data_IF_191279151417
#
_entry.id   IF_191279151417
#
_cell.length_a   1.000
_cell.length_b   1.000
_cell.length_c   1.000
_cell.angle_alpha   90.00
_cell.angle_beta   90.00
_cell.angle_gamma   90.00
#
_symmetry.space_group_name_H-M   'P 1'
#
loop_
_entity.id
_entity.type
_entity.pdbx_description
1 polymer ?
#
# COMPACT_ATOMS: atom_id res chain seq x y z
N UNK A 1 49.57 -14.07 -44.05
CA UNK A 1 49.92 -13.97 -42.92
C UNK A 1 49.08 -12.49 -42.20
N UNK A 2 47.95 -12.87 -41.45
CA UNK A 2 47.45 -12.23 -40.94
C UNK A 2 46.37 -11.26 -41.40
N UNK A 3 45.01 -11.30 -41.92
CA UNK A 3 43.45 -10.75 -40.93
C UNK A 3 43.69 -9.26 -40.46
N UNK A 4 42.78 -8.40 -41.00
CA UNK A 4 41.74 -7.75 -40.26
C UNK A 4 40.61 -7.09 -40.52
N UNK A 5 39.44 -8.04 -40.88
CA UNK A 5 38.37 -7.20 -41.17
C UNK A 5 38.46 -6.24 -40.14
N UNK A 6 38.47 -4.87 -40.37
CA UNK A 6 37.28 -4.05 -39.62
C UNK A 6 36.47 -3.50 -39.92
N UNK A 7 35.42 -4.57 -39.17
CA UNK A 7 33.89 -4.61 -38.69
C UNK A 7 33.55 -3.18 -38.22
N UNK A 8 33.16 -1.68 -38.85
CA UNK A 8 32.52 -0.77 -38.08
C UNK A 8 31.48 -1.49 -37.16
N UNK A 9 31.83 -1.81 -35.90
CA UNK A 9 30.70 -1.98 -34.67
C UNK A 9 29.97 -0.64 -34.71
N UNK A 10 28.95 -0.70 -35.40
CA UNK A 10 27.86 0.27 -34.75
C UNK A 10 27.59 -0.22 -33.33
N UNK A 11 28.18 0.44 -32.25
CA UNK A 11 27.27 0.97 -30.78
C UNK A 11 26.87 1.36 -30.72
N UNK A 12 25.23 0.95 -30.69
CA UNK A 12 23.83 1.83 -30.93
C UNK A 12 23.86 1.83 -29.35
N UNK A 13 24.60 2.94 -29.00
CA UNK A 13 24.14 3.44 -27.13
C UNK A 13 21.96 4.04 -27.52
N UNK A 14 22.04 2.55 -27.34
CA UNK A 14 20.71 2.40 -26.73
C UNK A 14 19.99 3.77 -25.75
N UNK A 15 20.22 5.01 -25.66
CA UNK A 15 19.47 6.00 -25.01
C UNK A 15 18.06 5.55 -24.70
N UNK A 16 17.50 4.39 -24.16
CA UNK A 16 16.10 4.13 -24.09
C UNK A 16 15.34 4.68 -23.27
N UNK A 17 15.22 6.32 -23.27
CA UNK A 17 15.20 7.52 -22.51
C UNK A 17 13.54 7.81 -23.54
N UNK A 18 13.79 7.62 -24.49
CA UNK A 18 12.47 7.89 -25.61
C UNK A 18 11.17 7.26 -25.69
N UNK A 19 11.37 5.61 -25.29
CA UNK A 19 10.20 4.75 -25.54
C UNK A 19 8.96 5.29 -24.00
N UNK A 20 8.19 5.53 -24.99
CA UNK A 20 6.92 5.74 -23.95
C UNK A 20 5.85 4.09 -23.63
N UNK A 21 5.97 3.22 -22.60
CA UNK A 21 5.67 2.18 -22.29
C UNK A 21 4.91 2.32 -20.78
N UNK A 22 3.88 1.34 -21.06
CA UNK A 22 3.03 0.97 -20.02
C UNK A 22 3.88 0.09 -18.77
N UNK A 23 3.68 0.64 -17.59
CA UNK A 23 4.07 -0.44 -16.16
C UNK A 23 3.24 -1.01 -15.89
N UNK A 24 2.26 -0.95 -15.35
CA UNK A 24 1.23 -1.59 -15.02
C UNK A 24 -0.64 -1.51 -15.37
N UNK A 25 -0.39 -0.61 -15.71
CA UNK A 25 -1.99 -0.32 -16.89
C UNK A 25 -1.77 0.16 -18.16
N UNK A 26 -2.18 -0.88 -18.86
CA UNK A 26 -2.03 -0.18 -20.65
C UNK A 26 -3.00 0.47 -21.26
N UNK A 27 -4.41 0.56 -20.50
CA UNK A 27 -5.14 1.57 -21.20
C UNK A 27 -5.30 3.08 -20.48
N UNK A 28 -4.16 3.24 -19.94
CA UNK A 28 -3.82 4.78 -19.60
C UNK A 28 -3.24 5.73 -21.00
N UNK A 29 -4.02 6.54 -21.73
CA UNK A 29 -3.63 7.17 -22.89
C UNK A 29 -2.03 7.75 -23.18
N UNK A 30 -1.63 7.61 -24.47
CA UNK A 30 -0.15 8.07 -24.48
C UNK A 30 0.18 9.57 -23.67
N UNK A 31 -0.66 10.21 -24.24
CA UNK A 31 -0.89 11.40 -23.87
C UNK A 31 -0.93 11.73 -22.44
N UNK A 32 -1.62 10.84 -21.61
CA UNK A 32 -1.46 10.85 -20.08
C UNK A 32 0.12 10.48 -20.03
N UNK A 33 0.79 9.48 -20.15
CA UNK A 33 2.00 9.31 -19.62
C UNK A 33 2.93 10.18 -20.06
N UNK A 34 2.81 10.93 -21.38
CA UNK A 34 3.79 11.67 -21.64
C UNK A 34 3.33 12.93 -20.60
N UNK A 35 2.08 13.17 -20.56
CA UNK A 35 1.84 14.06 -18.87
C UNK A 35 2.73 13.90 -17.73
N UNK A 36 2.51 12.83 -17.22
CA UNK A 36 3.38 12.42 -15.90
C UNK A 36 4.61 12.62 -16.69
N UNK A 37 5.18 12.06 -17.38
CA UNK A 37 6.91 11.84 -17.33
C UNK A 37 7.45 13.40 -17.71
N UNK A 38 6.89 14.32 -18.09
CA UNK A 38 6.98 15.73 -18.16
C UNK A 38 6.99 16.54 -17.03
N UNK A 39 6.05 15.96 -16.18
CA UNK A 39 6.31 16.35 -14.73
C UNK A 39 7.14 16.27 -13.87
N UNK A 40 7.57 14.57 -14.22
CA UNK A 40 8.55 14.21 -13.10
C UNK A 40 10.01 15.23 -13.90
N UNK A 41 9.93 15.07 -15.02
CA UNK A 41 11.23 15.94 -15.67
C UNK A 41 11.16 17.59 -15.17
N UNK A 42 9.92 17.99 -15.27
CA UNK A 42 10.07 19.38 -14.66
C UNK A 42 10.40 19.56 -12.70
N UNK A 43 10.00 18.34 -12.56
CA UNK A 43 10.65 18.10 -10.97
C UNK A 43 12.01 17.81 -10.41
N UNK A 44 12.67 16.91 -11.47
CA UNK A 44 13.94 17.06 -11.70
C UNK A 44 14.85 18.22 -11.65
N UNK A 45 14.86 18.62 -12.93
CA UNK A 45 15.29 20.09 -12.92
C UNK A 45 14.86 21.12 -11.46
N UNK A 46 14.21 21.25 -11.02
CA UNK A 46 13.51 22.28 -9.78
C UNK A 46 14.73 21.92 -8.73
N UNK A 47 14.62 20.11 -8.66
CA UNK A 47 15.70 19.45 -7.59
C UNK A 47 17.15 20.19 -8.17
N UNK A 48 17.49 19.66 -9.24
CA UNK A 48 18.44 20.25 -9.39
C UNK A 48 18.88 21.41 -9.31
N UNK A 49 18.29 22.46 -9.73
CA UNK A 49 18.34 23.99 -9.44
C UNK A 49 18.52 24.43 -8.25
N UNK A 50 17.52 23.32 -6.89
CA UNK A 50 17.93 23.97 -5.56
C UNK A 50 18.87 23.16 -4.74
N UNK A 51 19.38 22.00 -5.17
CA UNK A 51 20.59 21.87 -4.95
C UNK A 51 22.23 21.77 -5.99
N UNK A 52 21.86 22.71 -6.56
CA UNK A 52 23.29 23.16 -6.96
C UNK A 52 24.28 23.26 -6.55
N UNK A 53 24.25 24.32 -5.43
CA UNK A 53 25.21 24.94 -4.37
C UNK A 53 25.49 23.89 -2.86
N UNK A 54 24.54 22.88 -2.75
CA UNK A 54 24.56 22.19 -1.38
C UNK A 54 25.82 21.24 -1.62
N UNK A 55 26.87 20.95 -1.00
CA UNK A 55 27.74 19.86 -1.05
C UNK A 55 27.48 19.06 -0.22
N UNK A 56 26.40 19.23 0.69
CA UNK A 56 26.00 18.00 1.36
C UNK A 56 24.88 17.14 0.73
N UNK A 57 25.41 15.86 1.26
CA UNK A 57 24.97 14.97 0.48
C UNK A 57 23.12 14.30 1.21
N UNK A 58 23.33 14.73 2.43
CA UNK A 58 22.27 13.84 3.44
C UNK A 58 20.78 15.23 2.92
N UNK A 59 21.63 16.21 3.18
CA UNK A 59 20.35 17.19 3.03
C UNK A 59 20.35 17.14 1.25
N UNK A 60 20.92 16.98 0.38
CA UNK A 60 20.51 16.94 -0.95
C UNK A 60 19.90 15.41 -1.05
N UNK A 61 19.98 14.43 -0.57
CA UNK A 61 19.27 13.31 -0.14
C UNK A 61 17.68 13.12 0.03
N UNK A 62 17.77 14.47 1.13
CA UNK A 62 16.20 14.52 2.05
C UNK A 62 15.40 15.79 1.09
N UNK A 63 16.42 16.84 0.45
CA UNK A 63 15.28 17.11 -0.72
C UNK A 63 15.08 16.27 -1.88
N UNK A 64 15.91 15.17 -2.08
CA UNK A 64 15.67 14.48 -3.57
C UNK A 64 14.21 13.88 -2.76
N UNK A 65 14.07 13.09 -1.75
CA UNK A 65 13.08 12.47 -1.23
C UNK A 65 11.57 13.60 -1.50
N UNK A 66 11.96 14.71 -0.90
CA UNK A 66 10.65 15.66 -1.30
C UNK A 66 10.40 15.39 -2.69
N UNK A 67 11.11 16.13 -3.69
CA UNK A 67 10.75 16.55 -5.07
C UNK A 67 10.36 15.17 -5.67
N UNK A 68 10.88 13.67 -5.09
CA UNK A 68 9.83 12.20 -5.96
C UNK A 68 8.77 12.54 -5.41
N UNK A 69 8.35 12.95 -3.78
CA UNK A 69 7.16 13.17 -3.40
C UNK A 69 5.99 13.32 -4.12
N UNK A 70 6.36 14.66 -4.48
CA UNK A 70 5.30 15.17 -5.62
C UNK A 70 4.69 14.48 -7.04
N UNK A 71 5.29 13.34 -6.80
CA UNK A 71 4.76 12.34 -8.45
C UNK A 71 3.89 11.63 -7.30
N UNK A 72 3.68 11.52 -6.22
CA UNK A 72 2.78 10.90 -5.24
C UNK A 72 1.26 11.50 -5.51
N UNK A 73 1.51 13.06 -5.70
CA UNK A 73 0.11 14.28 -5.89
C UNK A 73 -0.73 14.08 -7.00
N UNK A 74 0.18 13.30 -8.03
CA UNK A 74 0.01 13.23 -9.71
C UNK A 74 -1.39 12.24 -9.36
N UNK A 75 -1.86 12.89 -10.30
CA UNK A 75 -3.74 11.78 -10.55
C UNK A 75 -4.93 11.82 -9.02
N UNK A 76 -3.88 12.24 -8.09
CA UNK A 76 -4.63 12.18 -6.64
C UNK A 76 -6.29 12.78 -6.41
N UNK A 77 -6.59 14.14 -7.19
CA UNK A 77 -7.67 14.52 -7.67
C UNK A 77 -8.47 12.92 -8.33
N UNK A 78 -8.16 12.64 -8.88
CA UNK A 78 -8.81 11.86 -9.63
C UNK A 78 -9.25 10.82 -8.67
N UNK A 79 -8.38 10.09 -7.63
CA UNK A 79 -9.01 8.89 -6.84
C UNK A 79 -9.31 9.28 -5.88
N UNK A 80 -9.27 11.02 -4.82
CA UNK A 80 -9.80 11.23 -3.93
C UNK A 80 -11.20 11.40 -3.74
N UNK A 81 -11.85 11.71 -5.36
CA UNK A 81 -13.32 11.67 -5.35
C UNK A 81 -14.19 10.49 -5.12
N UNK A 82 -13.03 9.34 -5.69
CA UNK A 82 -13.80 7.60 -5.25
C UNK A 82 -13.79 7.53 -3.58
N UNK A 83 -12.31 7.87 -3.42
CA UNK A 83 -12.20 7.62 -1.70
C UNK A 83 -13.10 8.11 -0.52
N UNK A 84 -13.51 9.65 -1.12
CA UNK A 84 -14.67 10.30 -0.51
C UNK A 84 -15.84 9.78 -0.46
N UNK A 85 -15.97 9.48 -1.68
CA UNK A 85 -17.26 8.44 -1.70
C UNK A 85 -17.30 7.50 -0.94
N UNK A 86 -16.14 6.20 -0.75
CA UNK A 86 -16.31 5.31 0.00
C UNK A 86 -16.77 5.84 1.27
N UNK A 87 -15.80 6.86 1.96
CA UNK A 87 -15.88 7.02 3.24
C UNK A 87 -17.53 7.59 3.97
N UNK A 88 -18.32 8.12 2.53
CA UNK A 88 -19.71 8.38 3.02
C UNK A 88 -20.72 7.36 2.85
N UNK A 89 -20.23 6.55 2.05
CA UNK A 89 -20.79 5.02 2.05
C UNK A 89 -21.32 4.15 3.62
N UNK A 90 -22.58 4.31 4.07
CA UNK A 90 -23.11 3.77 5.37
C UNK A 90 -22.76 2.36 5.21
N UNK A 91 -22.49 1.82 6.77
CA UNK A 91 -21.84 0.34 6.34
C UNK A 91 -23.29 -0.39 6.41
N UNK A 92 -23.30 -1.60 5.49
CA UNK A 92 -24.22 -2.26 5.16
C UNK A 92 -23.53 -3.38 6.45
N UNK A 93 -25.36 -4.38 6.19
CA UNK A 93 -25.03 -5.94 6.84
C UNK A 93 -24.04 -6.84 6.70
N UNK A 94 -23.80 -6.70 4.81
CA UNK A 94 -22.40 -7.72 4.30
C UNK A 94 -21.27 -6.78 4.75
N UNK A 95 -21.27 -5.40 4.72
CA UNK A 95 -19.80 -4.71 5.22
C UNK A 95 -19.51 -4.99 6.46
N UNK A 96 -20.17 -5.27 7.47
CA UNK A 96 -20.08 -5.32 8.87
C UNK A 96 -20.14 -7.12 8.98
N UNK A 97 -20.08 -7.74 8.24
CA UNK A 97 -19.91 -9.24 8.20
C UNK A 97 -18.04 -9.12 7.80
N UNK A 98 -17.87 -8.66 6.36
CA UNK A 98 -16.69 -8.63 5.63
C UNK A 98 -15.46 -8.04 7.02
N UNK A 99 -15.76 -6.52 7.32
CA UNK A 99 -15.14 -6.48 9.22
C UNK A 99 -14.98 -7.40 10.14
N UNK A 100 -16.07 -8.35 10.22
CA UNK A 100 -15.97 -9.44 10.92
C UNK A 100 -15.26 -10.44 10.76
N UNK A 101 -14.50 -10.51 9.81
CA UNK A 101 -13.23 -11.88 9.33
C UNK A 101 -12.07 -10.83 8.80
N UNK A 102 -12.00 -9.56 9.61
CA UNK A 102 -10.67 -8.59 9.34
C UNK A 102 -10.20 -8.07 7.82
N UNK A 103 -11.26 -8.21 6.97
CA UNK A 103 -11.55 -7.00 6.42
C UNK A 103 -11.46 -5.57 6.80
N UNK A 104 -10.65 -4.58 6.22
CA UNK A 104 -10.39 -3.09 5.91
C UNK A 104 -11.59 -2.46 5.90
N UNK A 105 -12.04 -1.32 6.86
CA UNK A 105 -13.23 -0.51 6.68
C UNK A 105 -13.18 -0.04 5.55
N UNK A 106 -12.64 0.34 4.43
CA UNK A 106 -12.23 0.80 3.18
C UNK A 106 -12.69 -0.19 1.88
N UNK A 107 -11.93 -1.37 2.21
CA UNK A 107 -12.24 -2.65 1.32
C UNK A 107 -13.46 -2.87 1.43
N UNK A 108 -13.95 -3.23 2.66
CA UNK A 108 -15.41 -3.48 3.02
C UNK A 108 -16.79 -2.50 2.75
N UNK A 109 -16.21 -1.23 2.57
CA UNK A 109 -17.19 -0.29 2.07
C UNK A 109 -17.28 -0.54 0.63
N UNK A 110 -15.91 -0.35 -0.04
CA UNK A 110 -15.57 -0.81 -1.89
C UNK A 110 -16.33 -1.81 -1.93
N UNK A 111 -16.25 -2.99 -1.66
CA UNK A 111 -16.94 -3.95 -1.52
C UNK A 111 -18.43 -4.15 -1.71
N UNK A 112 -19.30 -2.92 -1.37
CA UNK A 112 -20.72 -2.87 -1.01
C UNK A 112 -21.11 -1.86 -1.68
N UNK A 113 -19.89 -1.25 -2.99
CA UNK A 113 -20.74 0.01 -4.01
C UNK A 113 -21.41 -0.77 -5.64
N UNK A 114 -22.20 -0.36 -6.20
CA UNK A 114 -22.61 -1.23 -7.42
C UNK A 114 -21.25 -1.23 -8.16
N UNK A 115 -21.48 -1.88 -9.31
CA UNK A 115 -20.33 -2.48 -10.12
C UNK A 115 -19.71 -1.38 -10.98
N UNK A 116 -20.54 -0.56 -11.55
CA UNK A 116 -20.15 0.97 -12.28
C UNK A 116 -19.55 1.56 -11.81
N UNK A 117 -19.29 1.55 -10.00
CA UNK A 117 -18.76 3.05 -9.16
C UNK A 117 -17.41 1.78 -8.80
N UNK A 118 -17.29 0.87 -8.73
CA UNK A 118 -16.44 -0.24 -8.36
C UNK A 118 -15.15 -0.18 -9.60
N UNK A 119 -16.10 -0.40 -10.71
CA UNK A 119 -15.25 -0.81 -11.84
C UNK A 119 -14.49 0.85 -11.89
N UNK A 120 -15.29 2.50 -11.84
CA UNK A 120 -14.62 3.62 -12.22
C UNK A 120 -13.63 3.40 -10.98
N UNK A 121 -13.45 2.95 -10.20
CA UNK A 121 -12.91 3.51 -8.51
C UNK A 121 -11.49 2.62 -8.66
N UNK A 122 -11.79 1.39 -9.35
CA UNK A 122 -10.53 0.18 -9.91
C UNK A 122 -9.51 1.23 -11.26
N UNK A 123 -10.35 1.27 -12.12
CA UNK A 123 -9.83 2.59 -13.40
C UNK A 123 -8.70 3.25 -12.96
N UNK A 124 -9.32 4.36 -12.24
CA UNK A 124 -9.03 5.79 -11.37
C UNK A 124 -7.64 4.88 -10.90
N UNK A 125 -7.61 4.18 -9.67
CA UNK A 125 -7.09 3.92 -9.25
C UNK A 125 -5.10 3.34 -9.95
N UNK A 126 -5.80 2.17 -10.99
CA UNK A 126 -4.89 1.80 -11.90
C UNK A 126 -4.60 3.03 -12.66
N UNK A 127 -4.91 4.11 -13.25
CA UNK A 127 -4.47 5.26 -13.76
C UNK A 127 -3.39 6.49 -13.01
N UNK A 128 -4.22 6.21 -11.80
CA UNK A 128 -2.78 7.01 -11.04
C UNK A 128 -1.79 6.28 -10.55
N UNK A 129 -1.78 5.23 -10.37
CA UNK A 129 -0.43 4.39 -10.01
C UNK A 129 0.41 4.48 -11.38
N UNK A 130 -0.24 3.74 -12.70
CA UNK A 130 0.83 4.51 -13.62
C UNK A 130 1.02 5.40 -13.75
N UNK A 131 0.56 6.77 -13.50
CA UNK A 131 0.76 7.73 -13.72
C UNK A 131 2.21 8.67 -12.93
N UNK A 132 1.84 7.70 -11.55
CA UNK A 132 3.00 8.12 -10.71
C UNK A 132 4.67 7.53 -11.08
N UNK A 133 4.17 6.09 -11.63
CA UNK A 133 5.17 5.12 -12.17
C UNK A 133 6.16 6.04 -13.44
N UNK A 134 5.41 6.60 -14.28
CA UNK A 134 5.97 7.71 -15.26
C UNK A 134 6.03 8.62 -14.51
N UNK A 135 6.02 9.44 -13.98
CA UNK A 135 6.63 10.80 -12.93
C UNK A 135 7.92 10.13 -12.70
N UNK A 136 8.05 9.59 -11.78
CA UNK A 136 9.25 8.95 -11.20
C UNK A 136 10.30 8.53 -12.38
N UNK A 137 9.85 7.89 -13.48
CA UNK A 137 10.73 7.43 -14.29
C UNK A 137 10.79 8.89 -14.94
N UNK A 138 10.40 9.91 -15.00
CA UNK A 138 10.75 11.39 -15.56
C UNK A 138 11.45 11.95 -15.20
N UNK A 139 11.56 11.75 -13.43
CA UNK A 139 11.97 12.10 -12.45
C UNK A 139 13.78 11.58 -12.58
N UNK A 140 13.75 10.67 -13.62
CA UNK A 140 15.48 10.21 -13.61
C UNK A 140 15.81 8.89 -12.73
N UNK A 141 14.53 8.51 -11.94
CA UNK A 141 14.59 6.93 -11.88
C UNK A 141 14.90 6.05 -12.64
N UNK A 142 15.61 5.13 -12.49
CA UNK A 142 15.66 3.63 -13.38
C UNK A 142 14.80 2.73 -13.88
N UNK A 143 14.71 2.09 -14.93
CA UNK A 143 13.55 1.16 -15.22
C UNK A 143 13.83 -0.08 -14.10
N UNK A 144 14.79 -0.41 -13.88
CA UNK A 144 15.08 -1.73 -12.91
C UNK A 144 14.64 -0.73 -11.24
N UNK A 145 14.24 0.36 -11.27
CA UNK A 145 14.18 0.75 -10.05
C UNK A 145 12.60 0.86 -9.53
N UNK A 146 12.17 1.28 -11.05
CA UNK A 146 10.67 1.23 -11.33
C UNK A 146 9.76 0.20 -10.88
N UNK A 147 10.39 -1.20 -11.66
CA UNK A 147 10.52 -2.40 -11.53
C UNK A 147 10.28 -2.94 -9.88
N UNK A 148 11.33 -2.75 -8.68
CA UNK A 148 11.61 -2.67 -7.50
C UNK A 148 10.54 -1.97 -7.13
N UNK A 149 10.14 -1.23 -7.34
CA UNK A 149 9.37 -0.01 -6.14
C UNK A 149 7.42 -0.94 -6.78
N UNK A 150 7.77 -1.35 -8.20
CA UNK A 150 6.18 -2.45 -8.32
C UNK A 150 6.55 -3.42 -7.45
N UNK A 151 7.25 -4.59 -7.25
CA UNK A 151 7.74 -5.24 -6.58
C UNK A 151 7.15 -4.66 -4.85
N UNK A 152 7.78 -3.70 -4.15
CA UNK A 152 7.38 -3.20 -2.82
C UNK A 152 6.39 -3.02 -2.79
N UNK A 153 5.31 -2.36 -3.56
CA UNK A 153 4.06 -2.15 -3.35
C UNK A 153 3.43 -3.45 -3.02
N UNK A 154 3.32 -4.23 -4.51
CA UNK A 154 2.97 -5.24 -4.22
C UNK A 154 3.15 -6.58 -2.81
N UNK A 155 4.41 -6.83 -2.39
CA UNK A 155 5.07 -7.42 -0.83
C UNK A 155 4.30 -6.18 0.33
N UNK A 156 3.71 -4.96 0.19
CA UNK A 156 3.52 -4.26 1.59
C UNK A 156 1.98 -3.82 1.75
N UNK A 157 1.65 -4.66 0.21
CA UNK A 157 0.04 -3.87 0.56
C UNK A 157 -0.67 -5.01 -0.42
N UNK A 158 -1.61 -5.74 -0.34
CA UNK A 158 -2.57 -6.86 -0.92
C UNK A 158 -3.33 -6.16 -1.45
N UNK A 159 -4.14 -5.21 -1.27
CA UNK A 159 -5.06 -4.51 -2.45
C UNK A 159 -3.83 -4.22 -3.29
N UNK A 160 -2.85 -3.15 -3.61
CA UNK A 160 -1.95 -2.78 -4.14
C UNK A 160 -1.46 -4.12 -5.46
N UNK A 161 -1.47 -5.06 -4.52
CA UNK A 161 -1.17 -6.19 -5.43
C UNK A 161 -2.44 -6.71 -6.42
N UNK A 162 -3.22 -7.28 -5.56
CA UNK A 162 -4.53 -7.46 -6.37
C UNK A 162 -4.70 -6.63 -7.47
N UNK A 163 -4.74 -4.76 -7.45
CA UNK A 163 -4.66 -4.10 -8.35
C UNK A 163 -3.58 -4.00 -9.53
N UNK A 164 -2.46 -4.22 -9.34
CA UNK A 164 -1.73 -3.99 -10.45
C UNK A 164 -1.43 -5.29 -10.74
N UNK A 165 -1.81 -6.76 -10.34
CA UNK A 165 -1.79 -8.39 -10.47
C UNK A 165 -2.95 -8.44 -11.25
N UNK A 166 -3.48 -8.27 -10.68
CA UNK A 166 -5.47 -8.75 -11.61
C UNK A 166 -5.98 -7.52 -12.01
N UNK A 167 -6.40 -6.47 -10.96
CA UNK A 167 -7.68 -5.66 -11.82
C UNK A 167 -7.22 -4.48 -12.95
N UNK A 168 -5.81 -4.13 -12.94
CA UNK A 168 -5.93 -3.32 -13.40
C UNK A 168 -4.96 -4.12 -15.67
N UNK A 169 -4.71 -5.30 -15.02
CA UNK A 169 -4.59 -5.90 -16.47
C UNK A 169 -5.67 -7.04 -16.78
N UNK A 170 -7.21 -6.80 -16.41
CA UNK A 170 -8.33 -7.99 -16.41
C UNK A 170 -9.42 -7.34 -17.61
N UNK A 171 -8.94 -6.32 -17.98
CA UNK A 171 -9.90 -5.81 -18.98
C UNK A 171 -11.62 -5.12 -18.84
N UNK A 172 -12.31 -5.71 -19.42
CA UNK A 172 -13.75 -5.37 -18.07
C UNK A 172 -14.26 -6.12 -17.74
N UNK A 173 -13.87 -7.36 -17.22
CA UNK A 173 -14.54 -8.32 -16.37
C UNK A 173 -13.63 -7.79 -14.83
N UNK A 174 -13.62 -6.53 -14.46
CA UNK A 174 -12.85 -6.21 -12.78
C UNK A 174 -13.46 -6.67 -11.79
N UNK A 175 -14.91 -7.00 -11.53
CA UNK A 175 -15.90 -7.12 -10.72
C UNK A 175 -16.35 -8.10 -9.88
N UNK A 176 -16.14 -9.43 -10.88
CA UNK A 176 -16.91 -10.20 -10.99
C UNK A 176 -16.70 -11.16 -9.55
N UNK A 177 -15.05 -11.52 -9.17
CA UNK A 177 -14.43 -11.71 -8.08
C UNK A 177 -14.90 -10.68 -6.68
N UNK A 178 -15.34 -9.31 -6.85
CA UNK A 178 -15.19 -8.62 -5.91
C UNK A 178 -16.69 -8.57 -5.17
N UNK A 179 -17.52 -8.81 -6.29
CA UNK A 179 -19.40 -8.99 -6.22
C UNK A 179 -19.91 -10.07 -5.56
N UNK A 180 -19.47 -11.16 -5.32
CA UNK A 180 -19.88 -12.74 -4.57
C UNK A 180 -19.47 -12.36 -3.08
N UNK A 181 -18.07 -11.11 -3.24
CA UNK A 181 -17.48 -11.35 -1.67
C UNK A 181 -18.60 -9.92 -1.46
N UNK A 182 -18.53 -9.11 -1.42
CA UNK A 182 -19.95 -8.35 -1.49
C UNK A 182 -20.95 -8.61 -0.78
N UNK A 183 -21.76 -9.14 -1.78
CA UNK A 183 -23.22 -9.42 -1.87
C UNK A 183 -23.50 -10.35 -1.52
N UNK A 184 -22.93 -11.61 -1.35
CA UNK A 184 -23.59 -13.02 -0.69
C UNK A 184 -22.56 -12.93 0.48
N UNK A 185 -22.20 -12.37 1.04
CA UNK A 185 -21.22 -12.26 2.39
C UNK A 185 -22.28 -12.82 3.33
N UNK A 186 -23.60 -12.60 3.40
CA UNK A 186 -24.51 -13.51 4.16
C UNK A 186 -24.88 -14.74 4.19
N UNK A 187 -24.39 -15.38 2.72
CA UNK A 187 -24.94 -16.89 2.36
C UNK A 187 -23.94 -17.54 2.53
N UNK A 188 -22.03 -17.67 2.15
CA UNK A 188 -21.09 -17.86 2.05
C UNK A 188 -20.71 -18.04 3.73
N UNK A 189 -21.11 -16.70 4.23
CA UNK A 189 -20.40 -17.07 5.76
C UNK A 189 -21.00 -17.55 6.70
N UNK A 190 -22.37 -18.10 6.25
CA UNK A 190 -23.41 -17.89 7.46
C UNK A 190 -22.86 -19.31 8.54
N UNK A 191 -22.09 -20.41 8.82
CA UNK A 191 -22.11 -21.47 8.78
C UNK A 191 -20.76 -20.80 9.92
N UNK A 192 -19.88 -19.70 9.84
CA UNK A 192 -18.96 -19.08 10.49
C UNK A 192 -19.09 -18.04 11.50
N UNK A 193 -20.56 -17.59 11.44
CA UNK A 193 -20.75 -16.84 12.10
C UNK A 193 -20.21 -17.19 13.91
N UNK A 194 -19.84 -18.03 14.48
CA UNK A 194 -18.90 -18.23 15.83
C UNK A 194 -17.92 -17.49 15.70
N UNK A 195 -16.92 -18.18 14.62
CA UNK A 195 -15.50 -17.85 14.63
C UNK A 195 -16.00 -16.42 14.55
N UNK A 196 -16.32 -15.63 13.73
CA UNK A 196 -16.29 -14.36 13.02
C UNK A 196 -16.77 -13.73 14.55
N UNK A 197 -17.34 -13.73 15.28
CA UNK A 197 -18.31 -13.47 16.67
C UNK A 197 -16.59 -12.91 17.67
N UNK A 198 -16.16 -14.58 17.89
CA UNK A 198 -14.93 -14.87 19.08
C UNK A 198 -13.78 -13.55 17.78
N UNK A 199 -13.53 -13.76 17.03
CA UNK A 199 -12.88 -12.71 16.19
C UNK A 199 -12.64 -11.06 16.25
N UNK A 200 -14.26 -10.79 16.14
CA UNK A 200 -14.35 -9.29 16.12
C UNK A 200 -14.02 -8.92 18.05
N UNK A 201 -14.66 -10.10 18.57
CA UNK A 201 -14.55 -9.51 20.07
C UNK A 201 -13.11 -8.92 20.73
N UNK A 202 -12.35 -10.22 20.13
CA UNK A 202 -11.03 -10.40 20.51
C UNK A 202 -10.26 -9.04 19.87
N UNK A 203 -10.57 -8.88 18.74
CA UNK A 203 -9.93 -7.29 17.91
C UNK A 203 -10.86 -6.27 18.34
N UNK A 204 -11.68 -6.23 19.37
CA UNK A 204 -12.00 -4.70 20.19
C UNK A 204 -11.25 -4.65 21.32
N UNK A 205 -11.14 -6.24 22.38
CA UNK A 205 -10.73 -6.12 23.34
C UNK A 205 -9.15 -6.16 23.32
N UNK A 206 -8.30 -6.76 22.38
CA UNK A 206 -6.95 -6.71 21.77
C UNK A 206 -6.83 -5.13 21.51
N UNK A 207 -6.96 -4.50 20.79
CA UNK A 207 -7.03 -3.52 20.16
C UNK A 207 -7.28 -2.02 21.28
N UNK A 208 -7.78 -2.57 22.63
CA UNK A 208 -8.31 -1.38 23.26
C UNK A 208 -7.07 -1.87 24.38
N UNK A 209 -5.99 -2.83 24.58
CA UNK A 209 -5.06 -3.22 25.46
C UNK A 209 -3.91 -2.44 24.34
N UNK A 210 -3.76 -2.80 23.07
CA UNK A 210 -2.29 -2.62 22.14
C UNK A 210 -2.88 -0.82 22.38
N UNK A 211 -3.46 0.00 22.04
CA UNK A 211 -3.75 1.59 22.57
C UNK A 211 -3.07 1.88 23.71
N UNK A 212 -3.37 1.12 24.78
CA UNK A 212 -3.20 1.81 26.00
C UNK A 212 -1.77 1.48 26.42
N UNK A 213 -1.45 0.27 26.36
CA UNK A 213 -0.10 0.35 26.08
C UNK A 213 1.25 1.26 25.33
N UNK A 214 0.73 1.07 24.13
CA UNK A 214 1.51 2.25 23.30
C UNK A 214 0.84 3.96 23.92
N UNK A 215 0.08 4.19 24.27
CA UNK A 215 -0.68 5.84 25.08
C UNK A 215 0.75 5.91 26.50
N UNK A 216 0.26 4.35 27.22
CA UNK A 216 1.59 4.89 28.73
C UNK A 216 2.59 4.60 28.02
N UNK A 217 3.47 4.21 26.91
CA UNK A 217 4.98 3.80 26.39
C UNK A 217 5.13 5.12 25.91
N UNK A 218 4.56 6.08 25.30
CA UNK A 218 4.44 7.84 24.55
C UNK A 218 4.58 8.59 25.50
N UNK A 219 3.64 8.72 26.93
CA UNK A 219 3.56 9.41 27.81
C UNK A 219 4.97 9.06 28.66
N UNK A 220 5.31 7.79 29.28
CA UNK A 220 6.32 7.67 29.94
C UNK A 220 7.52 8.22 29.24
N UNK A 221 7.51 8.02 27.94
CA UNK A 221 8.85 9.17 27.09
C UNK A 221 9.06 10.59 26.96
N UNK A 222 7.69 10.74 26.68
CA UNK A 222 7.36 12.60 26.79
C UNK A 222 7.86 13.22 28.32
N UNK A 223 6.94 12.51 29.56
CA UNK A 223 8.20 13.12 30.40
C UNK A 223 9.23 12.96 30.97
N UNK A 224 10.32 12.14 30.13
CA UNK A 224 11.47 11.70 30.75
C UNK A 224 12.22 12.26 29.55
N UNK A 225 11.99 13.00 28.44
CA UNK A 225 12.29 13.58 27.52
C UNK A 225 12.29 15.34 26.87
N UNK A 226 10.98 15.54 27.98
CA UNK A 226 10.20 16.77 28.29
C UNK A 226 11.53 18.20 28.36
N UNK A 227 12.86 17.48 29.35
CA UNK A 227 13.85 18.73 29.88
C UNK A 227 15.31 18.02 28.92
N UNK A 228 15.11 17.16 27.77
CA UNK A 228 16.27 16.87 27.40
C UNK A 228 17.11 18.29 26.36
N UNK A 229 18.55 18.16 26.60
CA UNK A 229 18.93 19.37 25.73
C UNK A 229 19.47 18.44 24.46
N UNK A 230 19.17 18.79 23.32
CA UNK A 230 19.58 18.02 22.03
C UNK A 230 20.74 18.06 21.72
N UNK A 231 21.52 19.43 21.84
CA UNK A 231 22.35 19.60 21.65
C UNK A 231 23.45 19.32 22.03
N UNK A 232 23.64 18.48 23.24
CA UNK A 232 24.32 17.81 23.89
C UNK A 232 24.07 16.38 23.73
N UNK A 233 24.98 15.57 22.94
CA UNK A 233 25.32 14.25 22.55
C UNK A 233 25.61 13.24 23.76
N UNK A 234 25.55 13.33 24.45
CA UNK A 234 26.02 12.44 26.43
C UNK A 234 24.17 12.38 26.68
N UNK A 235 23.20 13.49 26.05
CA UNK A 235 21.94 13.89 26.79
C UNK A 235 20.95 12.91 25.70
N UNK A 236 21.65 12.89 24.21
CA UNK A 236 20.64 12.31 23.63
C UNK A 236 21.23 11.33 23.48
N UNK A 237 22.10 10.88 23.45
CA UNK A 237 22.49 9.39 23.97
C UNK A 237 21.81 8.55 24.63
N UNK A 238 22.11 8.61 26.17
CA UNK A 238 21.61 8.31 27.23
C UNK A 238 19.56 8.38 26.96
N UNK A 239 18.93 9.22 25.99
CA UNK A 239 17.93 9.84 26.08
C UNK A 239 17.24 8.37 24.80
N UNK A 240 18.39 8.15 24.23
CA UNK A 240 17.50 6.80 23.40
C UNK A 240 17.32 5.48 23.63
N UNK A 241 18.94 5.42 24.71
CA UNK A 241 18.89 4.23 25.20
C UNK A 241 17.19 3.95 26.24
N UNK A 242 17.08 5.00 26.92
CA UNK A 242 16.40 4.94 27.84
C UNK A 242 15.02 5.03 27.20
N UNK A 243 14.73 5.45 25.76
CA UNK A 243 13.62 5.28 24.93
C UNK A 243 12.99 4.05 24.64
N UNK A 244 14.19 3.27 24.24
CA UNK A 244 14.02 1.90 23.91
C UNK A 244 13.81 1.11 24.86
N UNK A 245 14.47 1.33 26.19
CA UNK A 245 14.04 0.22 27.20
C UNK A 245 12.58 0.48 27.52
N UNK A 246 12.24 1.70 27.58
CA UNK A 246 10.60 1.83 27.48
C UNK A 246 9.84 0.87 26.53
N UNK A 247 10.12 1.14 25.19
CA UNK A 247 9.47 1.27 23.85
C UNK A 247 9.30 -0.37 23.71
N UNK A 248 10.77 -1.56 24.40
CA UNK A 248 11.39 -2.90 23.40
C UNK A 248 10.00 -3.46 24.64
N UNK A 249 9.74 -3.32 25.89
CA UNK A 249 8.88 -4.37 26.20
C UNK A 249 7.47 -4.46 26.16
N UNK A 250 7.05 -2.77 25.75
CA UNK A 250 5.75 -2.51 25.09
C UNK A 250 5.58 -3.10 23.63
N UNK A 251 6.62 -2.98 23.21
CA UNK A 251 6.22 -3.08 21.91
C UNK A 251 6.29 -4.88 21.80
N UNK A 252 7.17 -5.41 22.07
CA UNK A 252 6.82 -6.97 22.82
C UNK A 252 5.72 -7.59 23.33
N UNK A 253 5.05 -7.07 23.70
CA UNK A 253 3.67 -7.26 24.69
C UNK A 253 2.93 -6.84 23.45
N UNK A 254 2.96 -6.09 22.92
CA UNK A 254 2.11 -5.43 21.71
C UNK A 254 1.86 -6.51 20.66
N UNK A 255 3.66 -7.07 20.16
CA UNK A 255 3.44 -8.01 18.90
C UNK A 255 2.80 -9.55 19.64
N UNK A 256 2.76 -9.96 21.12
CA UNK A 256 2.12 -11.07 21.93
C UNK A 256 0.56 -11.17 21.31
N UNK A 257 0.05 -9.84 22.07
CA UNK A 257 -1.23 -9.70 21.68
C UNK A 257 -1.82 -10.01 19.90
N UNK A 258 -1.05 -9.01 19.35
CA UNK A 258 -1.23 -9.06 17.97
C UNK A 258 -1.39 -10.39 17.37
N UNK A 259 -0.56 -11.45 17.69
CA UNK A 259 -0.48 -12.70 17.20
C UNK A 259 -1.54 -13.76 18.03
N UNK A 260 -1.80 -13.19 18.98
CA UNK A 260 -3.33 -13.46 19.12
C UNK A 260 -4.55 -13.48 18.52
N UNK A 261 -4.54 -12.04 18.37
CA UNK A 261 -5.58 -11.94 17.46
C UNK A 261 -5.02 -12.33 15.64
N UNK A 262 -3.98 -13.04 15.29
CA UNK A 262 -3.69 -13.66 14.00
C UNK A 262 -4.41 -15.14 14.59
N UNK A 263 -4.06 -15.51 15.42
CA UNK A 263 -4.78 -17.23 15.73
C UNK A 263 -5.82 -16.96 15.91
N UNK A 264 -6.72 -16.30 16.63
CA UNK A 264 -8.15 -15.88 16.15
C UNK A 264 -8.82 -15.44 14.44
N UNK A 265 -8.29 -15.15 13.99
CA UNK A 265 -8.31 -14.84 12.77
C UNK A 265 -8.04 -15.76 11.54
N UNK A 266 -7.30 -17.30 11.87
CA UNK A 266 -6.73 -17.83 11.03
C UNK A 266 -7.94 -19.02 11.05
N UNK A 267 -8.71 -18.95 12.53
CA UNK A 267 -9.39 -19.82 12.84
C UNK A 267 -10.69 -19.63 11.70
N UNK A 268 -11.19 -17.89 11.35
CA UNK A 268 -11.92 -17.71 10.77
C UNK A 268 -12.01 -17.94 9.25
N UNK A 269 -10.83 -17.57 9.23
CA UNK A 269 -10.01 -18.02 7.19
C UNK A 269 -10.37 -19.45 7.21
N UNK A 270 -9.89 -20.43 8.15
CA UNK A 270 -10.06 -21.73 8.05
C UNK A 270 -11.88 -22.36 7.58
N UNK A 271 -12.34 -21.28 8.30
CA UNK A 271 -13.76 -21.50 7.75
C UNK A 271 -14.63 -20.60 6.83
N UNK A 272 -14.16 -19.61 6.40
CA UNK A 272 -14.60 -19.28 5.69
C UNK A 272 -14.00 -18.93 4.03
N UNK A 273 -12.83 -19.37 3.61
CA UNK A 273 -12.53 -19.69 2.75
C UNK A 273 -13.21 -21.45 1.73
N UNK A 274 -13.23 -22.00 2.59
CA UNK A 274 -13.93 -23.06 1.53
C UNK A 274 -15.00 -22.97 1.67
N UNK A 275 -15.95 -22.21 2.13
CA UNK A 275 -17.38 -21.57 1.80
C UNK A 275 -17.22 -20.83 0.65
N UNK A 276 -16.67 -19.86 0.73
CA UNK A 276 -16.64 -18.62 -0.22
C UNK A 276 -15.75 -19.50 -1.61
N UNK A 277 -15.09 -20.34 -1.13
CA UNK A 277 -14.60 -21.33 -2.59
C UNK A 277 -15.78 -22.59 -3.47
N UNK A 278 -16.53 -22.43 -1.71
CA UNK A 278 -17.58 -23.34 -3.22
C UNK A 278 -18.97 -22.95 -3.76
N UNK A 279 -19.08 -21.30 -2.63
CA UNK A 279 -20.20 -20.19 -3.41
C UNK A 279 -19.54 -19.53 -4.65
N UNK A 280 -18.41 -19.15 -4.27
CA UNK A 280 -18.06 -17.86 -5.33
C UNK A 280 -16.73 -18.42 -6.49
N UNK A 281 -16.59 -19.17 -6.28
CA UNK A 281 -15.20 -20.12 -6.87
C UNK A 281 -13.87 -19.53 -6.12
N UNK A 282 -12.75 -20.17 -6.85
CA UNK A 282 -11.45 -20.03 -6.68
C UNK A 282 -10.53 -19.01 -6.24
N UNK A 283 -11.14 -18.14 -7.65
CA UNK A 283 -10.49 -16.64 -7.83
C UNK A 283 -11.07 -16.05 -7.19
N UNK A 284 -12.17 -15.81 -6.85
CA UNK A 284 -12.97 -15.50 -5.42
C UNK A 284 -12.70 -15.32 -4.05
N UNK A 285 -11.87 -16.79 -3.89
CA UNK A 285 -11.40 -17.22 -2.25
C UNK A 285 -10.00 -16.33 -2.62
N UNK A 286 -9.30 -16.43 -3.94
CA UNK A 286 -8.07 -15.76 -3.76
C UNK A 286 -7.84 -14.33 -3.64
N UNK A 287 -9.15 -13.58 -4.25
CA UNK A 287 -9.14 -12.14 -3.98
C UNK A 287 -9.20 -11.84 -2.50
N UNK A 288 -10.30 -12.59 -1.89
CA UNK A 288 -10.73 -12.43 -0.80
C UNK A 288 -9.27 -12.43 0.36
N UNK A 289 -8.28 -13.59 0.12
CA UNK A 289 -7.60 -14.00 1.06
C UNK A 289 -6.69 -12.80 1.30
N UNK A 290 -5.94 -12.33 -0.19
CA UNK A 290 -5.29 -11.33 -0.46
C UNK A 290 -5.33 -9.69 0.39
N UNK A 291 -6.63 -9.55 0.01
CA UNK A 291 -7.05 -8.62 0.68
C UNK A 291 -7.33 -9.02 2.00
N UNK A 292 -7.54 -9.59 3.15
CA UNK A 292 -7.66 -10.16 4.30
C UNK A 292 -5.72 -9.92 4.94
N UNK A 293 -5.01 -10.78 4.45
CA UNK A 293 -3.85 -11.19 5.04
C UNK A 293 -2.85 -10.04 4.73
N UNK A 294 -2.50 -9.84 3.60
CA UNK A 294 -1.89 -8.69 3.36
C UNK A 294 -2.28 -7.04 4.02
N UNK A 295 -3.51 -6.90 3.71
CA UNK A 295 -4.10 -5.82 4.90
C UNK A 295 -4.17 -6.01 5.82
N UNK A 296 -3.81 -7.43 7.02
CA UNK A 296 -3.40 -7.45 8.51
C UNK A 296 -2.06 -7.10 8.41
N UNK A 297 -1.23 -7.17 7.66
CA UNK A 297 0.39 -7.02 7.79
C UNK A 297 0.43 -5.42 8.70
N UNK A 298 0.07 -4.93 7.14
CA UNK A 298 -0.44 -3.22 7.11
C UNK A 298 -0.71 -2.47 8.44
N UNK A 299 -1.64 -3.08 9.07
CA UNK A 299 -2.15 -2.73 10.38
C UNK A 299 -1.08 -2.53 11.60
N UNK A 300 -0.14 -3.89 11.55
CA UNK A 300 0.38 -4.46 12.66
C UNK A 300 1.62 -2.97 12.19
N UNK A 301 2.20 -2.75 11.40
CA UNK A 301 3.30 -1.46 11.33
C UNK A 301 2.61 -0.07 11.08
N UNK A 302 1.79 0.30 11.53
CA UNK A 302 1.18 1.48 11.81
C UNK A 302 1.22 2.22 12.99
N UNK A 303 1.20 1.38 14.27
CA UNK A 303 0.90 1.16 15.71
C UNK A 303 2.60 0.90 15.81
#
# INVERSE_FOLDING_TARGET
>A
MLLFLFTFGQIFIFTNAGVLEHFVYKDLPLDKLKEAREFGKKAYLAFRNATDKIDDVDIRNEMYEDFILNCTELGKDVAHHIIDKIKTIPLTKNSRLLLSMGMQPFVAKFLSMNQSDMSDGIDRMCKKYESQLQCQLGFGESRPAIYKRIEDMKNTNGNLKLLIEKDCNSGSNKYEAYRCIGEDAQIWSQDCKESMTAYNESRFRIGKKVAKLHIEAVEHVLNITSNVDLDKEDQLMSSKEYVQAIFRPALREIAELEGEKCSILEKVLKCVRPSLRKHCGAETEEVFNVSVLVGYVRNILKH
#
